data_IF_698910152586
#
_entry.id   IF_698910152586
#
_cell.length_a   1.000
_cell.length_b   1.000
_cell.length_c   1.000
_cell.angle_alpha   90.00
_cell.angle_beta   90.00
_cell.angle_gamma   90.00
#
_symmetry.space_group_name_H-M   'P 1'
#
loop_
_entity.id
_entity.type
_entity.pdbx_description
1 polymer ?
#
# COMPACT_ATOMS: atom_id res chain seq x y z
N UNK A 1 -0.76 -29.39 -9.28
CA UNK A 1 -1.33 -28.20 -8.52
C UNK A 1 -1.09 -27.91 -7.23
N UNK A 2 -1.45 -28.93 -6.35
CA UNK A 2 -1.03 -28.87 -4.64
C UNK A 2 0.56 -28.52 -4.44
N UNK A 3 1.70 -28.95 -5.19
CA UNK A 3 2.83 -28.77 -4.60
C UNK A 3 3.17 -27.06 -4.91
N UNK A 4 3.12 -26.56 -6.14
CA UNK A 4 3.15 -25.16 -6.80
C UNK A 4 2.73 -24.42 -6.02
N UNK A 5 1.08 -24.61 -5.24
CA UNK A 5 0.13 -23.91 -4.41
C UNK A 5 1.32 -24.03 -3.24
N UNK A 6 1.67 -24.57 -2.41
CA UNK A 6 2.23 -24.94 -1.21
C UNK A 6 3.61 -24.47 -1.32
N UNK A 7 4.53 -24.56 -2.28
CA UNK A 7 5.69 -23.37 -2.53
C UNK A 7 5.38 -22.30 -2.38
N UNK A 8 4.31 -21.54 -3.22
CA UNK A 8 4.11 -20.29 -3.36
C UNK A 8 3.51 -19.68 -2.27
N UNK A 9 2.74 -20.53 -1.38
CA UNK A 9 2.56 -19.95 0.08
C UNK A 9 3.06 -19.87 1.49
N UNK A 10 4.43 -20.56 0.97
CA UNK A 10 5.54 -20.87 1.49
C UNK A 10 6.53 -19.56 1.69
N UNK A 11 6.27 -19.23 0.42
CA UNK A 11 7.14 -18.17 -0.22
C UNK A 11 6.61 -16.63 0.56
N UNK A 12 5.39 -16.89 0.13
CA UNK A 12 4.67 -15.74 0.38
C UNK A 12 5.07 -15.30 2.19
N UNK A 13 4.64 -16.25 2.89
CA UNK A 13 5.22 -16.46 4.61
C UNK A 13 6.38 -16.25 4.81
N UNK A 14 7.46 -16.88 3.92
CA UNK A 14 8.84 -16.45 4.70
C UNK A 14 9.18 -15.18 4.43
N UNK A 15 8.91 -14.77 3.17
CA UNK A 15 9.61 -13.25 2.51
C UNK A 15 8.98 -11.88 3.38
N UNK A 16 7.47 -12.51 3.66
CA UNK A 16 7.07 -11.67 5.09
C UNK A 16 7.57 -11.31 6.22
N UNK A 17 7.54 -12.63 6.81
CA UNK A 17 8.48 -13.10 7.85
C UNK A 17 9.69 -12.07 8.30
N UNK A 18 10.27 -11.91 7.01
CA UNK A 18 12.06 -11.35 6.76
C UNK A 18 11.77 -10.21 6.67
N UNK A 19 10.61 -9.69 6.04
CA UNK A 19 11.02 -7.96 5.74
C UNK A 19 9.97 -7.37 6.35
N UNK A 20 9.52 -7.36 7.12
CA UNK A 20 8.52 -6.94 8.20
C UNK A 20 8.83 -6.64 9.94
N UNK A 21 9.38 -7.40 9.92
CA UNK A 21 9.96 -7.42 11.29
C UNK A 21 11.09 -6.41 11.28
N UNK A 22 11.84 -7.06 9.97
CA UNK A 22 13.22 -6.00 9.64
C UNK A 22 12.67 -4.37 9.64
N UNK A 23 11.43 -4.13 8.60
CA UNK A 23 11.15 -2.98 8.96
C UNK A 23 10.79 -2.53 10.31
N UNK A 24 9.52 -3.14 10.92
CA UNK A 24 9.54 -2.69 12.82
C UNK A 24 10.52 -2.43 13.40
N UNK A 25 11.35 -3.42 13.16
CA UNK A 25 12.72 -3.58 14.88
C UNK A 25 13.91 -2.94 14.11
N UNK A 26 14.06 -2.73 12.85
CA UNK A 26 15.34 -2.07 12.52
C UNK A 26 14.83 -0.33 11.33
N UNK A 27 13.78 -0.10 11.16
CA UNK A 27 13.61 1.01 10.47
C UNK A 27 12.38 2.02 11.08
N UNK A 28 11.43 1.36 11.54
CA UNK A 28 10.36 1.88 12.21
C UNK A 28 10.85 2.87 13.87
N UNK A 29 11.74 1.49 14.07
CA UNK A 29 12.16 1.92 15.94
C UNK A 29 13.20 3.26 15.37
N UNK A 30 14.29 2.69 14.66
CA UNK A 30 15.44 4.12 14.45
C UNK A 30 14.46 5.14 14.19
N UNK A 31 13.32 5.39 13.63
CA UNK A 31 12.86 6.48 12.99
C UNK A 31 12.22 6.96 14.56
N UNK A 32 11.33 6.34 15.00
CA UNK A 32 10.81 6.62 16.47
C UNK A 32 12.18 7.48 17.42
N UNK A 33 13.13 6.81 17.41
CA UNK A 33 14.02 7.41 18.08
C UNK A 33 15.21 8.55 18.01
N UNK A 34 15.25 8.74 16.46
CA UNK A 34 15.89 9.67 15.79
C UNK A 34 14.70 11.30 16.15
N UNK A 35 13.30 10.79 15.63
CA UNK A 35 12.34 11.95 16.02
C UNK A 35 11.50 12.61 17.34
N UNK A 36 11.94 11.53 17.64
CA UNK A 36 11.98 11.46 19.55
C UNK A 36 9.99 11.46 19.55
N UNK A 37 9.67 11.33 21.05
CA UNK A 37 8.55 10.43 21.19
C UNK A 37 7.60 11.41 21.02
N UNK A 38 7.82 12.82 20.68
CA UNK A 38 6.95 14.01 20.80
C UNK A 38 6.20 14.21 18.80
N UNK A 39 7.08 13.99 18.25
CA UNK A 39 6.95 14.64 16.95
C UNK A 39 6.34 12.63 16.39
N UNK A 40 6.98 11.65 16.23
CA UNK A 40 7.09 10.71 16.31
C UNK A 40 5.65 10.39 16.98
N UNK A 41 4.69 10.71 17.76
CA UNK A 41 3.36 10.60 18.31
C UNK A 41 2.88 11.07 18.20
N UNK A 42 2.68 12.60 17.26
CA UNK A 42 1.76 13.48 16.10
C UNK A 42 2.12 12.50 15.25
N UNK A 43 2.95 12.16 14.99
CA UNK A 43 2.48 10.93 13.35
C UNK A 43 1.52 9.77 13.78
N UNK A 44 2.13 9.04 14.74
CA UNK A 44 1.45 7.90 14.89
C UNK A 44 -0.17 8.04 15.21
N UNK A 45 -0.75 9.10 15.90
CA UNK A 45 -1.84 9.46 16.35
C UNK A 45 -2.62 10.19 14.53
N UNK A 46 -2.05 10.70 14.20
CA UNK A 46 -2.50 11.29 12.55
C UNK A 46 -2.43 9.96 11.74
N UNK A 47 -1.61 8.83 11.97
CA UNK A 47 -1.44 7.63 11.01
C UNK A 47 -2.78 6.59 11.47
N UNK A 48 -3.16 6.67 13.23
CA UNK A 48 -4.10 5.53 13.69
C UNK A 48 -5.73 6.79 13.23
N UNK A 49 -5.95 7.35 12.70
CA UNK A 49 -7.15 8.40 12.48
C UNK A 49 -6.99 7.90 11.03
N UNK A 50 -6.28 7.96 10.47
CA UNK A 50 -5.62 7.34 8.63
C UNK A 50 -6.92 5.82 8.80
N UNK A 51 -5.81 4.81 9.91
CA UNK A 51 -6.39 3.64 9.60
C UNK A 51 -7.98 3.72 10.44
N UNK A 52 -8.87 4.26 10.98
CA UNK A 52 -10.25 4.15 11.83
C UNK A 52 -10.90 3.90 10.54
N UNK A 53 -11.01 4.82 9.66
CA UNK A 53 -11.96 4.88 8.52
C UNK A 53 -11.41 3.98 7.30
N UNK A 54 -10.05 3.41 7.07
CA UNK A 54 -9.67 2.82 5.93
C UNK A 54 -10.77 1.93 5.59
N UNK A 55 -11.77 1.04 6.51
CA UNK A 55 -12.92 0.23 6.05
C UNK A 55 -13.44 0.27 4.65
N UNK A 56 -13.73 1.87 4.82
CA UNK A 56 -14.01 3.25 3.54
C UNK A 56 -13.50 2.60 2.50
N UNK A 57 -12.57 2.48 2.03
CA UNK A 57 -11.52 2.46 0.86
C UNK A 57 -12.05 1.22 0.12
N UNK A 58 -12.82 0.04 0.60
CA UNK A 58 -12.65 -1.58 0.12
C UNK A 58 -13.82 -1.65 0.43
N UNK A 59 -14.89 -1.99 1.03
CA UNK A 59 -15.94 -2.54 1.67
C UNK A 59 -16.31 -4.01 1.24
N UNK A 60 -14.88 -4.50 0.89
CA UNK A 60 -14.96 -5.81 0.28
C UNK A 60 -14.91 -6.46 -0.95
N UNK A 61 -14.70 -4.97 -1.62
CA UNK A 61 -14.10 -4.95 -3.13
C UNK A 61 -13.56 -5.72 -3.90
N UNK A 62 -12.32 -5.74 -2.82
CA UNK A 62 -11.13 -6.56 -3.54
C UNK A 62 -11.21 -7.92 -3.03
N UNK A 63 -11.78 -8.52 -1.84
CA UNK A 63 -12.41 -9.75 -2.09
C UNK A 63 -13.17 -10.45 -3.05
N UNK A 64 -14.43 -9.57 -3.20
CA UNK A 64 -14.71 -9.69 -4.74
C UNK A 64 -14.44 -9.72 -5.81
N UNK A 65 -13.72 -8.90 -6.18
CA UNK A 65 -12.52 -8.87 -7.34
C UNK A 65 -11.65 -10.45 -7.54
N UNK A 66 -11.07 -10.72 -6.12
CA UNK A 66 -10.50 -11.33 -6.50
C UNK A 66 -11.27 -13.04 -6.39
N UNK A 67 -12.18 -13.10 -6.25
CA UNK A 67 -13.35 -14.31 -6.54
C UNK A 67 -13.71 -14.25 -8.14
N UNK A 68 -14.53 -13.10 -8.65
CA UNK A 68 -14.40 -13.24 -10.27
C UNK A 68 -13.97 -12.99 -10.86
N UNK A 69 -12.41 -12.45 -10.66
CA UNK A 69 -10.89 -12.99 -11.54
C UNK A 69 -10.94 -14.16 -11.46
N UNK A 70 -10.82 -14.83 -10.46
CA UNK A 70 -10.53 -16.28 -10.20
C UNK A 70 -11.70 -17.29 -11.10
N UNK A 71 -12.77 -17.08 -11.35
CA UNK A 71 -13.67 -17.80 -11.78
C UNK A 71 -13.95 -17.87 -13.62
N UNK A 72 -13.70 -16.26 -13.45
CA UNK A 72 -13.88 -15.45 -15.21
C UNK A 72 -12.35 -14.60 -15.54
N UNK A 73 -11.30 -14.90 -15.77
CA UNK A 73 -10.38 -14.65 -15.92
C UNK A 73 -10.46 -13.77 -17.12
N UNK A 74 -11.10 -13.60 -18.02
CA UNK A 74 -11.42 -12.87 -19.72
C UNK A 74 -12.23 -11.26 -19.08
N UNK A 75 -12.82 -11.54 -17.86
CA UNK A 75 -13.43 -10.18 -17.52
C UNK A 75 -12.61 -9.18 -16.64
N UNK A 76 -11.20 -9.42 -16.71
CA UNK A 76 -10.04 -8.24 -15.67
C UNK A 76 -10.05 -7.05 -16.53
N UNK A 77 -10.44 -7.00 -17.76
CA UNK A 77 -10.26 -5.56 -18.61
C UNK A 77 -11.78 -4.46 -17.22
N UNK A 78 -12.52 -5.42 -18.04
CA UNK A 78 -13.67 -4.33 -17.59
C UNK A 78 -13.97 -4.14 -15.97
N UNK A 79 -13.77 -5.43 -15.33
CA UNK A 79 -13.51 -5.15 -13.57
C UNK A 79 -12.18 -4.11 -13.71
N UNK A 80 -11.86 -4.25 -14.30
CA UNK A 80 -10.41 -3.50 -14.15
C UNK A 80 -10.66 -1.82 -13.69
N UNK A 81 -11.42 -1.25 -14.66
CA UNK A 81 -12.39 0.03 -15.50
C UNK A 81 -13.31 0.06 -13.94
N UNK A 82 -13.93 -1.02 -14.31
CA UNK A 82 -15.15 -0.46 -13.65
C UNK A 82 -14.82 -0.09 -11.57
N UNK A 83 -13.92 -0.99 -10.93
CA UNK A 83 -13.83 -1.18 -10.05
C UNK A 83 -12.85 0.13 -9.25
N UNK A 84 -11.74 0.54 -10.56
CA UNK A 84 -10.71 1.96 -10.84
C UNK A 84 -11.69 3.21 -10.19
N UNK A 85 -13.27 3.23 -11.00
CA UNK A 85 -14.18 4.24 -10.61
C UNK A 85 -14.83 4.32 -9.33
N UNK A 86 -14.98 3.01 -8.85
CA UNK A 86 -15.69 3.40 -7.76
C UNK A 86 -14.85 3.66 -6.41
N UNK A 87 -13.40 2.96 -6.55
CA UNK A 87 -12.19 3.25 -5.37
C UNK A 87 -12.10 4.54 -5.84
N UNK A 88 -12.11 5.20 -6.77
CA UNK A 88 -12.18 6.80 -7.32
C UNK A 88 -13.51 7.67 -6.09
N UNK A 89 -14.29 7.03 -6.19
CA UNK A 89 -15.23 7.43 -5.48
C UNK A 89 -15.36 7.54 -3.86
N UNK A 90 -14.73 6.10 -3.59
CA UNK A 90 -14.90 5.57 -1.81
C UNK A 90 -13.44 6.18 -1.16
N UNK A 91 -12.37 6.88 -2.63
CA UNK A 91 -11.16 7.01 -2.16
C UNK A 91 -11.41 9.04 -2.02
N UNK A 92 -12.41 9.28 -2.28
CA UNK A 92 -12.95 10.82 -2.22
C UNK A 92 -13.73 10.41 -0.93
N UNK A 93 -14.40 10.26 -0.89
CA UNK A 93 -15.53 9.80 0.10
C UNK A 93 -14.72 9.75 1.50
N UNK A 94 -13.66 8.85 1.61
CA UNK A 94 -13.06 8.34 2.86
C UNK A 94 -11.79 9.76 2.72
N UNK A 95 -11.68 10.98 1.98
CA UNK A 95 -10.26 11.81 2.56
C UNK A 95 -11.08 12.75 2.89
N UNK A 96 -12.77 13.32 2.73
CA UNK A 96 -13.77 14.04 2.91
C UNK A 96 -13.94 13.81 4.50
N UNK A 97 -14.16 12.37 4.67
CA UNK A 97 -14.43 12.12 5.96
C UNK A 97 -13.62 11.97 7.35
N UNK A 98 -12.10 11.39 6.63
CA UNK A 98 -11.34 11.67 7.67
C UNK A 98 -10.87 12.97 8.23
N UNK A 99 -10.91 14.09 7.40
CA UNK A 99 -10.54 15.23 7.17
C UNK A 99 -11.68 15.97 8.05
N UNK A 100 -12.93 15.78 8.05
CA UNK A 100 -14.20 16.88 8.64
C UNK A 100 -14.00 15.79 10.10
N UNK A 101 -13.20 14.47 10.55
CA UNK A 101 -13.39 14.12 11.55
C UNK A 101 -12.14 14.59 12.09
N UNK A 102 -10.98 14.83 11.65
CA UNK A 102 -10.16 15.76 12.24
C UNK A 102 -10.44 16.96 12.40
N UNK A 103 -10.74 17.41 12.00
CA UNK A 103 -11.08 19.31 11.81
C UNK A 103 -12.09 19.29 13.33
N UNK A 104 -13.11 17.94 13.45
CA UNK A 104 -13.71 18.30 14.90
C UNK A 104 -13.07 18.05 15.97
N UNK A 105 -11.89 17.33 16.05
CA UNK A 105 -10.42 17.30 17.10
C UNK A 105 -9.60 18.52 17.66
N UNK A 106 -9.79 19.43 16.39
CA UNK A 106 -9.09 20.85 16.56
C UNK A 106 -8.22 20.30 16.30
N UNK A 107 -7.30 19.44 15.16
CA UNK A 107 -6.28 19.42 14.47
C UNK A 107 -6.22 20.68 13.54
N UNK A 108 -4.91 21.26 13.20
CA UNK A 108 -4.95 23.07 12.86
C UNK A 108 -3.69 22.48 11.71
N UNK A 109 -3.87 23.25 10.65
CA UNK A 109 -2.58 23.37 9.91
C UNK A 109 -1.39 22.43 9.40
N UNK A 110 -0.21 22.22 10.48
CA UNK A 110 0.51 21.14 10.13
C UNK A 110 -0.06 19.96 10.20
N UNK A 111 -0.77 19.45 11.08
CA UNK A 111 -1.40 18.19 11.69
C UNK A 111 -2.07 17.99 10.38
N UNK A 112 -3.01 18.38 10.13
CA UNK A 112 -3.86 18.47 8.77
C UNK A 112 -2.94 18.25 7.45
N UNK A 113 -2.09 18.90 6.79
CA UNK A 113 -1.14 18.65 6.02
C UNK A 113 -0.60 17.02 6.04
N UNK A 114 -0.13 16.79 7.13
CA UNK A 114 0.69 15.48 7.81
C UNK A 114 -0.20 14.48 7.15
N UNK A 115 -1.76 14.87 7.60
CA UNK A 115 -2.74 13.88 7.59
C UNK A 115 -3.36 14.06 6.02
N UNK A 116 -3.31 14.28 5.30
CA UNK A 116 -3.67 14.73 3.80
C UNK A 116 -2.89 13.58 3.23
N UNK A 117 -1.14 13.75 3.46
CA UNK A 117 -0.72 12.89 3.01
C UNK A 117 -0.79 11.20 3.41
N UNK A 118 -0.99 11.42 4.88
CA UNK A 118 -1.18 9.94 5.39
C UNK A 118 -2.93 9.20 4.30
N UNK A 119 -3.82 9.96 4.75
CA UNK A 119 -4.66 9.77 3.64
C UNK A 119 -4.29 9.06 2.46
N UNK A 120 -3.45 9.76 1.76
CA UNK A 120 -3.37 10.04 0.36
C UNK A 120 -2.60 8.05 0.17
N UNK A 121 -1.66 8.18 1.23
CA UNK A 121 -1.16 6.85 1.54
C UNK A 121 -2.07 5.71 1.93
N UNK A 122 -3.14 5.74 2.58
CA UNK A 122 -3.86 4.78 2.55
C UNK A 122 -4.52 4.11 1.27
N UNK A 123 -5.21 5.36 0.54
CA UNK A 123 -5.67 5.43 -0.67
C UNK A 123 -4.94 4.66 -1.72
N UNK A 124 -3.25 5.12 -1.58
CA UNK A 124 -2.66 4.17 -2.66
C UNK A 124 -2.34 3.00 -1.55
N UNK A 125 -2.22 2.34 -0.26
CA UNK A 125 -2.14 1.06 0.06
C UNK A 125 -3.26 0.19 -0.26
N UNK A 126 -4.62 1.19 -0.53
CA UNK A 126 -5.70 0.00 -1.32
C UNK A 126 -5.85 0.05 -2.21
N UNK A 127 -5.50 0.72 -2.83
CA UNK A 127 -5.53 0.74 -4.94
C UNK A 127 -3.88 -0.59 -4.64
N UNK A 128 -2.78 -0.94 -3.95
CA UNK A 128 -1.93 -1.50 -4.20
C UNK A 128 -2.54 -2.83 -3.82
N UNK A 129 -3.29 -3.10 -2.91
CA UNK A 129 -4.29 -4.37 -2.56
C UNK A 129 -5.10 -4.86 -3.61
N UNK A 130 -5.63 -3.99 -3.81
CA UNK A 130 -7.17 -3.89 -4.91
C UNK A 130 -5.97 -4.67 -6.60
N UNK A 131 -4.75 -3.67 -6.59
CA UNK A 131 -4.37 -4.57 -8.01
C UNK A 131 -3.38 -5.99 -7.81
N UNK A 132 -3.22 -5.93 -6.46
CA UNK A 132 -2.85 -7.42 -5.92
C UNK A 132 -4.06 -8.64 -5.86
N UNK A 133 -4.73 -8.15 -5.63
CA UNK A 133 -6.31 -9.31 -5.73
C UNK A 133 -6.19 -9.63 -7.43
N UNK A 134 -5.97 -8.98 -8.82
CA UNK A 134 -6.35 -9.46 -10.05
C UNK A 134 -5.30 -10.41 -10.52
N UNK A 135 -4.25 -10.04 -9.57
CA UNK A 135 -2.99 -10.86 -9.61
C UNK A 135 -3.21 -11.98 -8.95
N UNK A 136 -3.60 -11.77 -7.62
CA UNK A 136 -3.67 -13.52 -7.26
C UNK A 136 -4.96 -13.91 -7.31
N UNK A 137 -6.19 -13.51 -8.77
CA UNK A 137 -7.98 -14.22 -8.66
C UNK A 137 -6.88 -15.18 -10.34
N UNK A 138 -5.80 -14.44 -11.43
CA UNK A 138 -5.10 -14.99 -11.91
C UNK A 138 -4.00 -16.30 -11.52
N UNK A 139 -3.64 -16.87 -10.42
CA UNK A 139 -3.14 -17.61 -9.54
C UNK A 139 -1.66 -17.15 -9.90
N UNK A 140 -1.35 -15.86 -9.95
CA UNK A 140 0.05 -15.50 -10.18
C UNK A 140 0.93 -15.21 -9.14
N UNK A 141 0.53 -16.36 -7.94
CA UNK A 141 0.76 -15.72 -6.60
C UNK A 141 2.25 -15.42 -6.60
N UNK A 142 2.91 -15.86 -7.32
CA UNK A 142 4.42 -15.64 -6.95
C UNK A 142 4.90 -14.03 -7.29
N UNK A 143 4.09 -13.41 -7.80
CA UNK A 143 4.32 -11.76 -8.28
C UNK A 143 3.38 -10.91 -7.39
N UNK A 144 2.43 -11.47 -6.35
CA UNK A 144 1.42 -11.65 -5.70
C UNK A 144 2.48 -11.45 -4.12
N UNK A 145 2.94 -12.39 -4.03
CA UNK A 145 3.65 -12.40 -3.01
C UNK A 145 5.46 -11.51 -2.60
N UNK A 146 5.82 -11.09 -4.13
CA UNK A 146 7.09 -10.24 -4.45
C UNK A 146 6.09 -8.86 -3.96
N UNK A 147 5.25 -8.47 -4.68
CA UNK A 147 4.07 -7.29 -4.35
C UNK A 147 3.83 -6.99 -3.17
N UNK A 148 3.61 -8.16 -1.94
CA UNK A 148 2.84 -7.60 -0.85
C UNK A 148 4.04 -7.33 0.11
N UNK A 149 5.41 -7.25 -0.08
CA UNK A 149 6.74 -6.67 0.96
C UNK A 149 7.38 -5.82 0.12
N UNK A 150 7.33 -5.18 -1.51
CA UNK A 150 7.96 -4.72 -2.36
C UNK A 150 7.89 -3.04 -1.23
N UNK A 151 6.06 -2.29 -1.42
CA UNK A 151 6.63 -1.55 -0.32
C UNK A 151 7.16 -1.10 0.90
N UNK A 152 7.25 -2.47 1.68
CA UNK A 152 8.03 -2.12 3.00
C UNK A 152 9.67 -2.36 2.65
N UNK A 153 10.12 -2.93 1.58
CA UNK A 153 11.77 -3.08 0.80
C UNK A 153 12.03 -2.19 0.64
N UNK A 154 11.45 -1.25 -0.55
CA UNK A 154 11.72 0.35 -0.44
C UNK A 154 12.00 0.86 0.36
N UNK A 155 10.71 0.92 1.83
CA UNK A 155 10.63 2.14 2.55
C UNK A 155 11.97 1.51 3.41
N UNK A 156 12.30 0.43 3.41
CA UNK A 156 14.19 -0.17 4.23
C UNK A 156 15.19 0.56 3.12
N UNK A 157 15.32 0.63 2.13
CA UNK A 157 16.11 1.00 1.39
C UNK A 157 16.21 2.57 1.40
N UNK A 158 15.30 3.37 1.04
CA UNK A 158 14.87 4.43 1.22
C UNK A 158 15.16 5.17 2.56
N UNK A 159 14.23 4.87 4.00
CA UNK A 159 14.36 5.39 5.18
C UNK A 159 16.09 4.58 5.52
N UNK A 160 16.96 3.63 5.01
CA UNK A 160 18.03 2.95 5.47
C UNK A 160 18.95 3.95 4.67
N UNK A 161 19.04 4.22 3.32
CA UNK A 161 19.68 5.85 3.05
C UNK A 161 19.69 7.20 3.39
N UNK A 162 18.79 7.67 4.24
CA UNK A 162 18.74 8.68 4.51
C UNK A 162 18.70 8.63 6.27
N UNK A 163 19.21 7.48 6.88
CA UNK A 163 19.40 7.42 8.57
C UNK A 163 20.48 7.12 7.89
N UNK A 164 21.05 6.18 7.38
CA UNK A 164 22.93 5.51 7.59
C UNK A 164 23.74 5.95 6.78
N UNK A 165 23.35 6.73 6.00
CA UNK A 165 24.08 7.38 4.82
C UNK A 165 24.57 8.88 5.02
N UNK A 166 25.05 9.38 4.94
CA UNK A 166 25.18 11.32 4.81
C UNK A 166 25.37 11.25 3.19
N UNK A 167 25.29 10.57 1.82
CA UNK A 167 25.02 11.26 0.64
C UNK A 167 23.65 11.89 0.53
N UNK A 168 23.21 11.70 1.36
CA UNK A 168 21.49 12.80 1.14
C UNK A 168 22.01 14.02 2.33
N UNK A 169 22.20 15.20 1.60
CA UNK A 169 22.18 16.53 3.08
C UNK A 169 20.70 16.44 3.13
N UNK A 170 19.67 15.33 3.26
CA UNK A 170 18.33 16.12 3.82
C UNK A 170 18.23 15.72 5.42
N UNK A 171 17.81 17.01 5.72
CA UNK A 171 17.78 16.39 7.59
C UNK A 171 16.05 15.72 7.55
N UNK A 172 16.66 14.40 8.49
CA UNK A 172 15.55 13.49 8.53
C UNK A 172 14.61 14.41 9.38
N UNK A 173 13.00 14.08 8.50
CA UNK A 173 11.90 14.52 9.89
C UNK A 173 10.63 13.77 9.46
N UNK A 174 9.93 14.17 10.25
CA UNK A 174 8.55 14.01 9.79
C UNK A 174 7.68 13.48 8.99
N UNK A 175 7.95 14.74 7.92
CA UNK A 175 7.47 14.90 6.85
C UNK A 175 8.20 14.08 5.64
N UNK A 176 9.72 14.04 6.14
CA UNK A 176 10.44 13.33 4.96
C UNK A 176 9.92 11.70 5.23
N UNK A 177 10.10 11.13 6.66
CA UNK A 177 9.42 10.11 6.29
C UNK A 177 8.14 9.82 6.31
N UNK A 178 7.08 10.27 5.74
CA UNK A 178 5.74 10.26 4.87
C UNK A 178 5.93 10.15 3.97
N UNK A 179 7.10 11.34 3.20
CA UNK A 179 6.98 11.42 2.15
C UNK A 179 7.84 9.90 1.12
N UNK A 180 8.88 9.70 2.05
CA UNK A 180 9.17 8.31 1.46
C UNK A 180 8.20 7.40 1.81
N UNK A 181 7.45 6.90 2.55
CA UNK A 181 6.30 6.28 2.26
C UNK A 181 5.30 6.55 0.99
N UNK A 182 4.79 7.86 1.09
CA UNK A 182 4.36 7.44 -0.27
C UNK A 182 5.11 7.29 -1.63
N UNK A 183 6.49 7.67 -1.56
CA UNK A 183 7.36 7.14 -2.67
C UNK A 183 6.99 6.13 -2.84
N UNK A 184 7.58 4.97 -1.56
CA UNK A 184 7.70 3.73 -1.65
C UNK A 184 6.09 3.00 -2.05
N UNK A 185 4.66 3.33 -1.72
CA UNK A 185 3.69 2.99 -2.27
C UNK A 185 3.54 3.62 -3.62
N UNK A 186 3.78 4.73 -4.36
CA UNK A 186 3.76 5.02 -5.70
C UNK A 186 4.28 4.18 -6.22
N UNK A 187 5.69 3.75 -6.25
CA UNK A 187 6.38 2.59 -7.13
C UNK A 187 5.61 1.76 -6.90
N UNK A 188 5.47 1.09 -5.79
CA UNK A 188 4.70 -0.21 -5.92
C UNK A 188 3.73 0.18 -6.83
N UNK A 189 2.58 0.43 -6.49
CA UNK A 189 1.36 0.74 -7.21
C UNK A 189 2.10 0.54 -8.72
N UNK A 190 2.63 1.72 -9.14
CA UNK A 190 2.59 1.12 -11.05
C UNK A 190 3.39 0.00 -11.17
N UNK A 191 4.26 -0.64 -10.02
CA UNK A 191 4.91 -1.72 -10.70
C UNK A 191 3.73 -2.71 -10.39
N UNK A 192 2.99 -2.76 -9.63
CA UNK A 192 1.53 -3.24 -9.54
C UNK A 192 0.65 -3.54 -10.79
N UNK A 193 0.63 -2.18 -11.01
CA UNK A 193 -0.56 -1.76 -12.04
C UNK A 193 -0.21 -2.10 -13.64
N UNK A 194 1.13 -1.90 -14.14
CA UNK A 194 2.01 -2.80 -15.23
C UNK A 194 1.77 -3.96 -15.02
N UNK A 195 2.23 -4.85 -13.95
CA UNK A 195 1.69 -6.49 -14.14
C UNK A 195 0.61 -6.72 -14.49
N UNK A 196 -0.45 -6.16 -13.93
CA UNK A 196 -2.04 -6.09 -14.13
C UNK A 196 -2.10 -6.20 -15.41
N UNK A 197 -1.98 -5.08 -15.86
CA UNK A 197 -1.96 -4.76 -17.90
C UNK A 197 -1.17 -5.98 -18.69
N UNK A 198 0.01 -6.24 -18.36
CA UNK A 198 0.71 -6.94 -19.05
C UNK A 198 -0.11 -8.19 -19.24
N UNK A 199 -0.40 -8.97 -18.26
CA UNK A 199 -1.02 -10.05 -17.79
C UNK A 199 -2.76 -10.01 -18.36
N UNK A 200 -3.50 -8.82 -18.73
CA UNK A 200 -4.69 -8.42 -18.83
C UNK A 200 -5.05 -8.78 -20.32
N UNK A 201 -3.69 -8.06 -21.49
CA UNK A 201 -3.51 -8.31 -22.78
C UNK A 201 -3.33 -9.62 -22.65
N UNK A 202 -2.54 -10.31 -22.43
CA UNK A 202 -2.08 -12.22 -22.47
C UNK A 202 -4.06 -13.10 -22.33
N UNK A 203 -4.80 -12.44 -21.36
CA UNK A 203 -5.58 -13.14 -21.28
C UNK A 203 -6.64 -12.98 -22.48
N UNK A 204 -6.65 -11.54 -22.91
CA UNK A 204 -7.86 -11.28 -24.24
C UNK A 204 -6.70 -12.29 -25.70
N UNK A 205 -5.56 -11.89 -25.85
CA UNK A 205 -5.41 -13.03 -26.86
C UNK A 205 -5.31 -14.50 -26.65
N UNK A 206 -5.52 -15.18 -25.60
CA UNK A 206 -5.67 -16.60 -25.39
C UNK A 206 -7.08 -17.13 -26.15
N UNK A 207 -7.95 -15.93 -25.63
CA UNK A 207 -9.72 -16.56 -25.58
C UNK A 207 -10.14 -16.01 -27.31
N UNK A 208 -9.24 -15.74 -28.38
CA UNK A 208 -9.06 -15.39 -29.78
C UNK A 208 -8.50 -16.84 -30.27
#
# INVERSE_FOLDING_TARGET
>A
MKRIFTTNLLLLVFVNILIKPFWIFGIDRTVQNTLGAGEYGIFYTLFNISLLFNILLDFGLTNFNNREISRHPQLLGKYLSNIVGIKVALAIFYGLFTLLFAFTLGYANREIVLLLVLVANQVLSSFILYLRSNLSGLQLFKLDSLLSVLDKTLMIIICGMMLWTKWLPIKFNIGTFVLSQTLSYVLTAVIAFIFVLKNSGKVILKLD
#
